data_IF_842982485954
#
_entry.id   IF_842982485954
#
_cell.length_a   1.000
_cell.length_b   1.000
_cell.length_c   1.000
_cell.angle_alpha   90.00
_cell.angle_beta   90.00
_cell.angle_gamma   90.00
#
_symmetry.space_group_name_H-M   'P 1'
#
loop_
_entity.id
_entity.type
_entity.pdbx_description
1 polymer ?
#
# COMPACT_ATOMS: atom_id res chain seq x y z
N UNK A 1 -14.05 -30.16 -3.86
CA UNK A 1 -12.81 -29.58 -4.17
C UNK A 1 -11.90 -30.47 -4.98
N UNK A 2 -11.91 -30.46 -6.29
CA UNK A 2 -11.65 -31.76 -7.06
C UNK A 2 -10.23 -31.55 -6.83
N UNK A 3 -9.20 -32.54 -6.48
CA UNK A 3 -7.90 -32.08 -7.04
C UNK A 3 -7.19 -31.75 -8.12
N UNK A 4 -6.62 -30.32 -8.71
CA UNK A 4 -6.34 -30.05 -10.22
C UNK A 4 -4.97 -30.84 -9.91
N UNK A 5 -4.69 -32.14 -10.09
CA UNK A 5 -3.78 -32.90 -10.81
C UNK A 5 -3.79 -33.35 -12.31
N UNK A 6 -3.64 -32.13 -13.32
CA UNK A 6 -3.02 -31.91 -14.69
C UNK A 6 -1.37 -32.54 -14.62
N UNK A 7 -1.82 -33.55 -15.47
CA UNK A 7 -0.17 -34.17 -16.08
C UNK A 7 0.26 -35.06 -15.69
N UNK A 8 1.39 -35.69 -15.95
CA UNK A 8 2.55 -36.38 -14.98
C UNK A 8 3.87 -35.38 -15.45
N UNK A 9 3.80 -34.69 -15.92
CA UNK A 9 4.41 -33.52 -16.49
C UNK A 9 4.57 -32.21 -15.72
N UNK A 10 2.97 -31.50 -15.35
CA UNK A 10 3.14 -30.50 -14.98
C UNK A 10 2.22 -30.07 -13.48
N UNK A 11 2.69 -30.26 -12.57
CA UNK A 11 1.44 -29.67 -11.19
C UNK A 11 1.70 -28.40 -10.91
N UNK A 12 0.23 -27.82 -11.55
CA UNK A 12 0.36 -26.41 -11.08
C UNK A 12 0.38 -26.03 -9.49
N UNK A 13 -0.14 -26.58 -8.58
CA UNK A 13 -0.06 -26.24 -7.43
C UNK A 13 1.41 -26.55 -6.99
N UNK A 14 2.38 -27.50 -7.28
CA UNK A 14 3.48 -27.65 -6.60
C UNK A 14 4.47 -26.26 -7.18
N UNK A 15 4.55 -25.81 -8.56
CA UNK A 15 4.84 -24.74 -9.28
C UNK A 15 4.23 -23.03 -8.47
N UNK A 16 3.37 -23.40 -8.09
CA UNK A 16 2.80 -22.04 -7.23
C UNK A 16 3.38 -22.10 -5.71
N UNK A 17 3.43 -23.24 -5.17
CA UNK A 17 4.32 -23.17 -4.14
C UNK A 17 5.49 -22.99 -4.04
N UNK A 18 6.38 -23.58 -5.10
CA UNK A 18 7.75 -23.01 -5.64
C UNK A 18 7.96 -21.69 -5.89
N UNK A 19 6.80 -20.83 -6.46
CA UNK A 19 7.23 -19.71 -7.20
C UNK A 19 6.72 -19.28 -5.85
N UNK A 20 5.77 -19.49 -4.76
CA UNK A 20 6.01 -18.43 -3.66
C UNK A 20 7.01 -18.80 -2.73
N UNK A 21 7.47 -19.20 -2.88
CA UNK A 21 8.66 -19.71 -1.88
C UNK A 21 10.04 -18.20 -2.18
N UNK A 22 10.35 -18.44 -3.93
CA UNK A 22 10.65 -17.70 -4.50
C UNK A 22 10.18 -16.14 -3.82
N UNK A 23 9.43 -15.79 -4.41
CA UNK A 23 9.12 -14.51 -4.22
C UNK A 23 8.76 -14.04 -2.73
N UNK A 24 8.82 -15.12 -1.42
CA UNK A 24 9.38 -14.78 -0.08
C UNK A 24 10.60 -14.35 0.10
N UNK A 25 11.45 -14.40 -1.05
CA UNK A 25 13.05 -13.69 -0.61
C UNK A 25 12.50 -12.22 -1.16
N UNK A 26 11.76 -12.03 -1.19
CA UNK A 26 11.87 -10.66 -1.86
C UNK A 26 10.87 -9.96 -0.89
N UNK A 27 9.72 -10.96 0.03
CA UNK A 27 8.81 -10.74 1.20
C UNK A 27 7.61 -10.25 0.19
N UNK A 28 7.01 -11.49 -0.72
CA UNK A 28 6.13 -11.35 -1.58
C UNK A 28 5.53 -12.42 -1.91
N UNK A 29 5.50 -13.79 -0.53
CA UNK A 29 5.27 -15.02 -0.71
C UNK A 29 4.19 -15.49 0.01
N UNK A 30 3.58 -14.24 0.70
CA UNK A 30 1.59 -14.35 1.36
C UNK A 30 0.40 -13.78 0.28
N UNK A 31 0.93 -13.62 -1.08
CA UNK A 31 0.29 -13.77 -2.59
C UNK A 31 -0.73 -14.83 -2.61
N UNK A 32 -2.20 -14.51 -2.45
CA UNK A 32 -2.62 -16.07 -2.08
C UNK A 32 -3.18 -16.43 -3.55
N UNK A 33 -3.39 -17.79 -3.56
CA UNK A 33 -3.63 -18.87 -4.82
C UNK A 33 -4.94 -18.09 -5.65
N UNK A 34 -5.59 -17.43 -4.98
CA UNK A 34 -6.75 -16.93 -5.52
C UNK A 34 -6.33 -15.97 -6.89
N UNK A 35 -5.42 -14.91 -6.57
CA UNK A 35 -4.59 -14.13 -7.09
C UNK A 35 -3.54 -14.47 -7.90
N UNK A 36 -3.01 -15.80 -7.77
CA UNK A 36 -2.01 -16.29 -8.54
C UNK A 36 -3.16 -16.67 -9.62
N UNK A 37 -3.81 -17.34 -10.09
CA UNK A 37 -4.85 -18.41 -10.94
C UNK A 37 -5.76 -16.78 -11.71
N UNK A 38 -6.58 -15.73 -10.66
CA UNK A 38 -6.87 -14.42 -11.53
C UNK A 38 -5.74 -14.13 -12.16
N UNK A 39 -4.41 -13.60 -11.50
CA UNK A 39 -3.20 -13.35 -12.78
C UNK A 39 -3.29 -14.01 -14.23
N UNK A 40 -3.25 -14.95 -14.14
CA UNK A 40 -2.50 -16.19 -14.95
C UNK A 40 -4.15 -15.73 -16.43
N UNK A 41 -5.55 -16.27 -15.37
CA UNK A 41 -6.57 -16.04 -16.42
C UNK A 41 -6.74 -14.40 -16.86
N UNK A 42 -6.11 -13.44 -16.69
CA UNK A 42 -6.19 -12.15 -16.77
C UNK A 42 -5.30 -11.56 -17.63
N UNK A 43 -4.00 -12.92 -17.45
CA UNK A 43 -2.93 -12.92 -18.42
C UNK A 43 -3.31 -13.20 -19.77
N UNK A 44 -4.11 -14.08 -19.99
CA UNK A 44 -4.65 -15.17 -20.90
C UNK A 44 -5.61 -14.78 -21.66
N UNK A 45 -6.81 -14.49 -20.87
CA UNK A 45 -8.02 -14.20 -21.57
C UNK A 45 -8.57 -13.19 -21.09
N UNK A 46 -7.57 -12.15 -20.31
CA UNK A 46 -8.42 -11.06 -19.59
C UNK A 46 -9.56 -10.81 -18.93
N UNK A 47 -9.73 -11.69 -18.45
CA UNK A 47 -10.80 -12.13 -17.42
C UNK A 47 -10.28 -12.88 -16.06
N UNK A 48 -10.97 -12.64 -15.53
CA UNK A 48 -10.60 -13.06 -13.40
C UNK A 48 -11.74 -13.82 -12.68
N UNK A 49 -12.93 -13.88 -13.58
CA UNK A 49 -14.21 -14.70 -13.16
C UNK A 49 -13.88 -15.99 -13.10
N UNK A 50 -14.49 -16.23 -11.84
CA UNK A 50 -13.92 -17.88 -11.81
C UNK A 50 -14.31 -18.89 -12.26
N UNK A 51 -15.04 -18.77 -13.63
CA UNK A 51 -15.64 -19.53 -14.76
C UNK A 51 -14.55 -19.23 -15.57
N UNK A 52 -14.01 -17.82 -16.19
CA UNK A 52 -12.80 -18.16 -16.87
C UNK A 52 -11.71 -18.18 -16.54
N UNK A 53 -11.75 -18.64 -14.89
CA UNK A 53 -10.40 -19.61 -14.17
C UNK A 53 -10.44 -21.09 -14.10
N UNK A 54 -11.40 -21.32 -14.11
CA UNK A 54 -11.83 -22.92 -14.33
C UNK A 54 -11.96 -23.54 -16.30
N UNK A 55 -11.66 -22.86 -16.67
CA UNK A 55 -12.04 -23.05 -18.11
C UNK A 55 -10.68 -23.44 -18.71
N UNK A 56 -9.63 -22.75 -18.22
CA UNK A 56 -8.33 -22.64 -18.69
C UNK A 56 -7.60 -24.30 -18.40
N UNK A 57 -7.32 -24.68 -19.92
CA UNK A 57 -6.81 -26.00 -19.90
C UNK A 57 -5.63 -25.61 -19.15
N UNK A 58 -4.96 -27.05 -19.36
CA UNK A 58 -3.76 -27.36 -18.41
C UNK A 58 -2.31 -27.07 -19.54
N UNK A 59 -2.81 -27.23 -20.86
CA UNK A 59 -2.10 -26.81 -22.11
C UNK A 59 -2.05 -25.24 -22.00
N UNK A 60 -3.03 -24.59 -21.80
CA UNK A 60 -2.96 -22.95 -21.87
C UNK A 60 -2.28 -22.36 -20.38
N UNK A 61 -2.28 -23.08 -19.51
CA UNK A 61 -1.36 -22.82 -17.80
C UNK A 61 0.23 -23.11 -18.30
N UNK A 62 0.07 -24.17 -18.60
CA UNK A 62 1.37 -24.38 -19.06
C UNK A 62 2.32 -23.35 -19.77
N UNK A 63 1.89 -23.52 -21.07
CA UNK A 63 2.90 -22.86 -22.11
C UNK A 63 2.66 -21.24 -21.90
N UNK A 64 2.18 -20.57 -20.90
CA UNK A 64 2.11 -19.39 -20.67
C UNK A 64 2.53 -19.58 -19.26
N UNK A 65 2.88 -20.35 -18.38
CA UNK A 65 3.88 -20.35 -17.19
C UNK A 65 4.81 -19.36 -16.86
N UNK A 66 5.52 -19.86 -18.27
CA UNK A 66 7.18 -18.99 -17.61
C UNK A 66 6.78 -17.64 -17.91
N UNK A 67 6.18 -17.02 -18.52
CA UNK A 67 5.47 -15.75 -18.76
C UNK A 67 5.06 -15.08 -17.58
N UNK A 68 4.16 -15.89 -17.11
CA UNK A 68 3.36 -15.20 -15.73
C UNK A 68 4.50 -15.41 -14.58
N UNK A 69 5.41 -16.16 -14.53
CA UNK A 69 6.32 -16.19 -13.39
C UNK A 69 7.34 -14.84 -13.78
N UNK A 70 8.18 -14.65 -14.97
CA UNK A 70 8.72 -13.34 -15.32
C UNK A 70 8.02 -12.07 -15.17
N UNK A 71 6.51 -11.97 -15.51
CA UNK A 71 6.02 -10.96 -15.31
C UNK A 71 5.50 -10.16 -13.95
N UNK A 72 5.67 -11.41 -12.99
CA UNK A 72 5.37 -11.79 -11.48
C UNK A 72 6.83 -10.95 -10.40
N UNK A 73 8.12 -11.53 -11.32
CA UNK A 73 9.78 -10.79 -11.31
C UNK A 73 9.22 -9.42 -11.64
N UNK A 74 8.92 -9.10 -12.30
CA UNK A 74 9.36 -7.51 -13.42
C UNK A 74 7.88 -6.45 -12.14
N UNK A 75 6.92 -7.31 -11.63
CA UNK A 75 5.76 -6.31 -10.85
C UNK A 75 6.74 -6.26 -9.66
N UNK A 76 7.22 -7.30 -9.00
CA UNK A 76 8.04 -7.37 -7.70
C UNK A 76 9.54 -5.79 -7.42
N UNK A 77 9.80 -5.78 -9.36
CA UNK A 77 10.90 -4.93 -9.09
C UNK A 77 10.34 -3.64 -9.08
N UNK A 78 9.28 -3.68 -10.04
CA UNK A 78 8.20 -1.92 -9.80
C UNK A 78 8.25 -2.05 -8.94
N UNK A 79 7.48 -2.63 -7.80
CA UNK A 79 6.82 -2.42 -6.42
C UNK A 79 8.27 -1.99 -6.09
N UNK A 80 8.85 -2.38 -5.74
CA UNK A 80 10.47 -1.86 -4.87
C UNK A 80 11.02 -0.44 -5.51
N UNK A 81 11.17 -0.64 -6.97
CA UNK A 81 12.61 0.69 -7.25
C UNK A 81 11.25 1.81 -7.65
N UNK A 82 9.96 1.78 -7.91
CA UNK A 82 9.19 2.54 -8.35
C UNK A 82 7.88 3.31 -7.39
N UNK A 83 7.88 2.16 -6.82
CA UNK A 83 6.44 2.40 -5.48
C UNK A 83 7.18 2.69 -4.50
N UNK A 84 8.52 2.11 -3.41
CA UNK A 84 9.18 1.89 -2.36
C UNK A 84 8.14 0.77 -1.65
N UNK A 85 7.71 0.14 -2.24
CA UNK A 85 6.75 -1.16 -1.90
C UNK A 85 7.55 -2.48 -1.22
N UNK A 86 8.37 -2.23 -0.09
CA UNK A 86 9.29 -3.89 -0.57
C UNK A 86 9.08 -5.01 0.17
N UNK A 87 7.46 -5.19 0.87
CA UNK A 87 6.54 -5.87 1.22
C UNK A 87 5.53 -6.47 0.76
N UNK A 88 4.77 -7.59 0.89
CA UNK A 88 3.45 -7.62 0.77
C UNK A 88 2.23 -6.77 1.36
N UNK A 89 2.75 -6.64 3.22
CA UNK A 89 1.97 -5.75 4.35
C UNK A 89 1.77 -4.27 3.43
N UNK A 90 2.60 -4.01 2.90
CA UNK A 90 2.14 -2.61 2.31
C UNK A 90 1.53 -2.38 1.30
N UNK A 91 1.34 -3.76 0.26
CA UNK A 91 0.29 -3.71 -1.07
C UNK A 91 -0.89 -3.59 -0.51
N UNK A 92 -1.41 -2.26 -0.68
CA UNK A 92 -3.01 -2.03 -0.44
C UNK A 92 -3.89 -3.19 -1.12
N UNK A 93 -3.90 -3.43 -1.95
CA UNK A 93 -4.69 -4.73 -2.39
C UNK A 93 -4.48 -5.47 -3.50
N UNK A 94 -4.09 -6.72 -3.13
CA UNK A 94 -3.35 -7.93 -3.87
C UNK A 94 -3.66 -8.06 -5.25
N UNK A 95 -4.78 -7.82 -5.66
CA UNK A 95 -6.01 -7.25 -7.20
C UNK A 95 -5.52 -6.68 -8.08
N UNK A 96 -4.41 -5.66 -7.22
CA UNK A 96 -3.53 -4.88 -8.11
C UNK A 96 -2.65 -5.90 -9.15
N UNK A 97 -2.31 -7.19 -8.37
CA UNK A 97 -1.21 -7.97 -9.46
C UNK A 97 -1.61 -8.24 -10.33
N UNK A 98 -2.98 -8.42 -10.13
CA UNK A 98 -3.48 -9.23 -12.05
C UNK A 98 -3.56 -8.02 -13.05
N UNK A 99 -3.85 -7.01 -12.52
CA UNK A 99 -3.73 -5.92 -13.98
C UNK A 99 -2.03 -5.52 -14.04
N UNK A 100 -1.28 -5.50 -13.20
CA UNK A 100 0.17 -5.62 -13.11
C UNK A 100 0.60 -6.78 -13.91
N UNK A 101 0.12 -7.81 -13.75
CA UNK A 101 0.38 -9.00 -14.50
C UNK A 101 0.36 -9.15 -16.23
N UNK A 102 -0.84 -8.12 -16.35
CA UNK A 102 -0.86 -7.53 -17.52
C UNK A 102 0.02 -6.83 -18.20
N UNK A 103 0.07 -5.96 -17.92
CA UNK A 103 0.54 -4.78 -17.92
C UNK A 103 2.39 -5.32 -18.15
N UNK A 104 2.89 -6.08 -17.17
CA UNK A 104 4.43 -6.52 -17.61
C UNK A 104 4.75 -8.09 -18.52
N UNK A 105 3.16 -8.77 -18.98
CA UNK A 105 3.41 -9.62 -19.67
C UNK A 105 3.57 -9.35 -21.14
N UNK A 106 3.70 -8.13 -21.32
CA UNK A 106 3.88 -7.60 -22.90
C UNK A 106 5.50 -7.90 -23.38
N UNK A 107 5.90 -8.44 -23.96
CA UNK A 107 7.09 -8.65 -24.51
C UNK A 107 8.15 -7.33 -24.37
N UNK A 108 7.97 -6.06 -24.83
CA UNK A 108 8.22 -4.96 -24.55
C UNK A 108 8.61 -4.76 -23.91
N UNK A 109 9.70 -3.33 -23.25
CA UNK A 109 10.11 -2.47 -22.47
C UNK A 109 8.65 -1.53 -22.18
N UNK A 110 8.81 -1.17 -21.00
CA UNK A 110 7.80 -0.26 -20.77
C UNK A 110 7.84 1.61 -21.00
N UNK A 111 7.50 2.62 -21.95
CA UNK A 111 7.83 3.71 -22.02
C UNK A 111 7.96 4.27 -20.47
N UNK A 112 8.53 5.36 -20.49
CA UNK A 112 8.25 6.57 -19.53
C UNK A 112 6.53 6.68 -19.32
N UNK A 113 6.29 6.93 -19.92
CA UNK A 113 5.01 7.91 -20.01
C UNK A 113 3.70 6.72 -19.62
N UNK A 114 4.27 5.47 -20.12
CA UNK A 114 3.48 4.54 -19.95
C UNK A 114 3.52 3.85 -17.89
N UNK A 115 5.05 3.55 -17.62
CA UNK A 115 4.96 3.82 -16.36
C UNK A 115 4.71 4.84 -15.14
N UNK A 116 4.78 6.38 -16.08
CA UNK A 116 4.18 7.29 -15.40
C UNK A 116 2.42 7.11 -15.16
N UNK A 117 1.68 6.70 -16.09
CA UNK A 117 0.35 6.41 -16.12
C UNK A 117 -0.12 5.21 -15.24
N UNK A 118 0.89 3.99 -15.14
CA UNK A 118 1.09 3.33 -14.11
C UNK A 118 0.95 3.07 -12.93
N UNK A 119 2.22 3.93 -12.52
CA UNK A 119 2.02 4.86 -11.43
C UNK A 119 0.76 5.12 -10.82
N UNK A 120 0.63 6.70 -11.00
CA UNK A 120 -0.78 7.23 -11.37
C UNK A 120 -2.15 6.10 -10.53
N UNK A 121 -2.28 5.07 -12.02
CA UNK A 121 -2.89 4.52 -11.71
C UNK A 121 -3.13 3.55 -10.24
N UNK A 122 -1.87 2.97 -10.16
CA UNK A 122 -1.74 2.18 -8.62
C UNK A 122 -1.53 3.24 -7.68
N UNK A 123 -1.47 4.26 -7.24
CA UNK A 123 -1.98 5.26 -6.34
C UNK A 123 -3.52 5.58 -6.00
N UNK A 124 -3.95 5.75 -7.55
CA UNK A 124 -5.46 6.08 -7.30
C UNK A 124 -6.53 4.77 -7.07
N UNK A 125 -6.19 3.78 -7.52
CA UNK A 125 -6.53 2.62 -7.07
C UNK A 125 -6.26 2.24 -5.38
N UNK A 126 -4.88 2.46 -4.82
CA UNK A 126 -4.66 2.51 -3.74
C UNK A 126 -5.62 3.24 -2.55
N UNK A 127 -5.91 4.71 -3.34
CA UNK A 127 -6.76 5.35 -2.22
C UNK A 127 -8.35 5.36 -2.64
N UNK A 128 -8.77 4.43 -2.91
CA UNK A 128 -9.85 4.14 -3.26
C UNK A 128 -10.53 3.03 -2.76
N UNK A 129 -11.52 2.36 -2.69
CA UNK A 129 -12.77 1.57 -2.29
C UNK A 129 -12.94 0.30 -3.23
N UNK A 130 -11.82 1.03 -4.28
CA UNK A 130 -12.31 -0.41 -5.92
C UNK A 130 -12.35 -1.75 -5.51
N UNK A 131 -11.37 -2.51 -4.41
CA UNK A 131 -11.65 -4.12 -4.25
C UNK A 131 -12.12 -3.82 -2.88
N UNK A 132 -12.32 -3.02 -2.48
CA UNK A 132 -13.10 -3.14 -0.91
C UNK A 132 -14.41 -3.90 -0.88
N UNK A 133 -15.23 -3.59 -2.26
CA UNK A 133 -16.67 -3.48 -2.31
C UNK A 133 -16.75 -4.20 -3.54
N UNK A 134 -18.49 -5.10 -3.63
CA UNK A 134 -18.69 -5.82 -4.47
C UNK A 134 -18.02 -5.63 -5.55
N UNK A 135 -18.25 -6.91 -6.72
CA UNK A 135 -18.02 -6.89 -7.83
C UNK A 135 -16.42 -6.67 -8.42
N UNK A 136 -15.32 -7.23 -7.25
CA UNK A 136 -14.21 -6.96 -7.52
C UNK A 136 -13.68 -7.73 -8.96
N UNK A 137 -14.19 -8.68 -9.89
CA UNK A 137 -13.85 -9.41 -10.85
C UNK A 137 -13.82 -8.30 -11.86
N UNK A 138 -15.26 -7.89 -11.52
CA UNK A 138 -15.62 -6.71 -13.14
C UNK A 138 -14.48 -5.75 -12.85
N UNK A 139 -14.28 -5.53 -11.75
CA UNK A 139 -13.39 -3.91 -11.75
C UNK A 139 -11.56 -4.44 -11.66
N UNK A 140 -11.13 -5.46 -11.70
CA UNK A 140 -10.40 -5.62 -12.25
C UNK A 140 -9.94 -6.37 -13.63
N UNK A 141 -10.96 -6.76 -14.47
CA UNK A 141 -11.35 -6.96 -16.12
C UNK A 141 -11.00 -5.71 -16.34
N UNK A 142 -11.75 -4.48 -15.70
CA UNK A 142 -12.23 -3.19 -16.18
C UNK A 142 -10.05 -2.54 -15.77
N UNK A 143 -9.86 -2.92 -15.29
CA UNK A 143 -8.20 -2.61 -14.85
C UNK A 143 -7.52 -3.08 -15.83
N UNK A 144 -7.77 -4.51 -16.41
CA UNK A 144 -7.38 -5.42 -17.07
C UNK A 144 -6.98 -4.68 -18.73
N UNK A 145 -8.07 -4.01 -18.76
CA UNK A 145 -8.96 -2.95 -20.58
C UNK A 145 -7.58 -2.10 -20.29
N UNK A 146 -7.73 -0.74 -18.95
CA UNK A 146 -6.99 0.06 -19.30
C UNK A 146 -5.72 0.20 -19.21
N UNK A 147 -5.61 -1.50 -18.66
CA UNK A 147 -3.34 -1.37 -18.48
C UNK A 147 -3.46 -1.59 -19.96
N UNK A 148 -3.87 -2.27 -20.61
CA UNK A 148 -3.81 -2.91 -22.03
C UNK A 148 -3.89 -0.88 -23.01
N UNK A 149 -4.68 -0.52 -22.52
CA UNK A 149 -4.44 1.00 -23.09
C UNK A 149 -3.46 1.75 -22.62
N UNK A 150 -2.87 1.80 -21.75
CA UNK A 150 -1.51 2.15 -21.59
C UNK A 150 -0.55 1.97 -22.34
N UNK A 151 -0.49 0.23 -22.33
CA UNK A 151 0.49 0.04 -23.54
C UNK A 151 0.46 0.26 -24.86
N UNK A 152 -0.58 0.64 -25.12
CA UNK A 152 -0.68 1.29 -26.54
C UNK A 152 -0.62 2.42 -26.88
N UNK A 153 0.08 3.83 -25.37
CA UNK A 153 -0.33 4.87 -25.82
C UNK A 153 -1.44 5.30 -25.53
N UNK A 154 -2.43 4.91 -25.16
CA UNK A 154 -3.59 5.87 -25.03
C UNK A 154 -4.16 5.79 -23.35
N UNK A 155 -3.87 6.93 -22.71
CA UNK A 155 -4.34 7.37 -21.76
C UNK A 155 -5.99 8.10 -21.14
N UNK A 156 -6.67 7.69 -22.19
CA UNK A 156 -7.87 8.54 -21.79
C UNK A 156 -8.60 8.07 -20.69
N UNK A 157 -8.94 6.32 -20.86
CA UNK A 157 -9.65 5.49 -19.40
C UNK A 157 -8.86 6.05 -18.64
N UNK A 158 -7.39 5.81 -18.66
CA UNK A 158 -6.81 5.74 -16.90
C UNK A 158 -7.46 6.98 -16.26
N UNK A 159 -6.76 8.10 -17.39
CA UNK A 159 -6.96 9.37 -16.92
C UNK A 159 -8.21 10.17 -16.48
N UNK A 160 -8.85 9.37 -16.56
CA UNK A 160 -10.58 9.19 -15.81
C UNK A 160 -10.79 8.79 -15.01
N UNK A 161 -10.28 7.67 -13.95
CA UNK A 161 -10.14 7.28 -13.01
C UNK A 161 -9.60 8.16 -12.23
N UNK A 162 -10.55 8.16 -11.08
CA UNK A 162 -10.15 8.89 -9.84
C UNK A 162 -9.87 8.11 -8.56
N UNK A 163 -8.90 8.75 -7.44
CA UNK A 163 -9.31 7.67 -6.02
C UNK A 163 -10.25 8.70 -5.14
N UNK A 164 -10.62 7.93 -4.40
CA UNK A 164 -12.43 8.34 -3.67
C UNK A 164 -12.19 8.67 -2.38
N UNK A 165 -10.85 8.63 -1.40
CA UNK A 165 -10.33 8.72 -0.48
C UNK A 165 -10.84 10.49 -0.26
N UNK A 166 -11.33 10.75 1.22
CA UNK A 166 -12.20 11.80 1.79
C UNK A 166 -10.66 12.28 3.22
N UNK A 167 -10.77 13.41 3.70
CA UNK A 167 -10.26 13.86 4.75
C UNK A 167 -10.88 13.00 5.84
N UNK A 168 -12.31 12.95 6.21
CA UNK A 168 -13.29 12.24 6.45
C UNK A 168 -12.67 10.59 7.13
N UNK A 169 -12.58 10.11 5.72
CA UNK A 169 -12.33 8.82 5.61
C UNK A 169 -10.75 8.66 6.24
N UNK A 170 -9.73 9.32 6.28
CA UNK A 170 -8.53 9.28 6.70
C UNK A 170 -8.63 9.38 8.11
N UNK A 171 -9.57 10.47 8.62
CA UNK A 171 -9.76 11.02 10.25
C UNK A 171 -10.52 9.72 10.66
N UNK A 172 -11.55 9.16 10.26
CA UNK A 172 -12.65 8.29 10.95
C UNK A 172 -11.93 6.42 10.79
N UNK A 173 -10.70 6.25 9.72
CA UNK A 173 -10.74 4.75 9.78
C UNK A 173 -9.75 4.84 10.74
N UNK A 174 -10.19 3.81 11.73
CA UNK A 174 -9.43 2.96 12.68
C UNK A 174 -8.29 2.28 12.15
N UNK A 175 -7.08 2.49 12.43
CA UNK A 175 -5.95 1.76 12.21
C UNK A 175 -6.08 0.21 11.86
N UNK A 176 -5.70 -0.07 11.53
CA UNK A 176 -5.72 -1.81 11.14
C UNK A 176 -4.52 -1.98 10.11
N UNK A 177 -3.54 -3.23 10.04
CA UNK A 177 -3.08 -3.63 9.27
C UNK A 177 -3.93 -4.23 8.36
N UNK A 178 -4.83 -4.65 8.28
CA UNK A 178 -6.00 -5.72 7.47
C UNK A 178 -6.41 -4.05 6.34
N UNK A 179 -6.77 -3.21 6.72
CA UNK A 179 -7.47 -1.81 6.14
C UNK A 179 -6.44 -1.47 5.12
N UNK A 180 -7.36 -1.72 3.21
CA UNK A 180 -6.52 -1.18 2.63
C UNK A 180 -5.94 0.65 2.58
N UNK A 181 -6.73 0.89 3.21
CA UNK A 181 -6.39 2.38 3.10
C UNK A 181 -5.16 2.81 4.18
N UNK A 182 -5.40 2.08 5.76
CA UNK A 182 -4.29 1.90 6.62
C UNK A 182 -2.63 1.42 5.46
N UNK A 183 -2.66 0.24 4.71
CA UNK A 183 -1.65 0.09 3.61
C UNK A 183 -1.21 1.35 2.88
N UNK A 184 -2.23 2.00 2.11
CA UNK A 184 -2.03 3.02 1.57
C UNK A 184 -1.18 3.86 2.13
N UNK A 185 -1.77 4.78 3.44
CA UNK A 185 -1.37 5.44 4.29
C UNK A 185 0.12 5.18 4.45
N UNK A 186 0.56 3.84 5.18
CA UNK A 186 1.28 3.42 5.52
C UNK A 186 2.78 3.94 4.05
N UNK A 187 2.27 3.32 2.57
CA UNK A 187 3.09 3.00 1.54
C UNK A 187 3.44 4.71 1.11
N UNK A 188 2.61 5.37 1.16
CA UNK A 188 2.45 7.07 0.69
C UNK A 188 3.56 7.80 2.26
N UNK A 189 3.22 7.40 3.55
CA UNK A 189 4.25 8.13 4.37
C UNK A 189 6.02 7.25 4.11
N UNK A 190 6.14 5.96 3.37
CA UNK A 190 7.52 4.93 3.09
C UNK A 190 7.86 6.41 2.46
N UNK A 191 7.39 7.03 1.24
CA UNK A 191 7.88 7.76 0.33
C UNK A 191 8.03 9.37 0.26
N UNK A 192 8.05 9.59 2.31
CA UNK A 192 8.45 10.71 2.13
C UNK A 192 9.75 10.79 3.44
N UNK A 193 10.02 9.52 3.53
CA UNK A 193 11.30 8.64 4.44
C UNK A 193 11.75 9.57 5.40
N UNK A 194 10.56 9.36 6.62
CA UNK A 194 10.29 9.83 7.65
C UNK A 194 11.56 9.37 8.34
N UNK A 195 11.73 10.69 9.74
CA UNK A 195 12.64 10.59 10.50
C UNK A 195 12.05 10.36 11.76
N UNK A 196 12.90 9.44 12.59
CA UNK A 196 12.76 9.67 13.96
C UNK A 196 12.40 10.92 14.76
N UNK A 197 10.87 11.22 15.46
CA UNK A 197 10.37 12.37 16.28
C UNK A 197 12.01 13.31 17.28
N UNK A 198 12.39 12.33 17.84
CA UNK A 198 13.17 12.60 19.05
C UNK A 198 14.66 12.37 18.62
N UNK A 199 14.88 11.79 17.79
CA UNK A 199 16.76 11.56 17.22
C UNK A 199 17.07 12.37 16.55
N UNK A 200 16.03 12.44 14.99
CA UNK A 200 16.35 12.75 13.77
C UNK A 200 17.32 12.05 13.01
N UNK A 201 16.78 10.47 13.35
CA UNK A 201 17.33 9.32 12.80
C UNK A 201 16.70 9.20 11.68
N UNK A 202 17.10 8.86 10.50
CA UNK A 202 16.23 7.47 9.53
C UNK A 202 16.03 6.32 9.98
N UNK A 203 14.52 6.40 9.74
CA UNK A 203 13.98 4.73 10.63
C UNK A 203 13.92 3.99 9.08
N UNK A 204 14.30 2.95 9.58
CA UNK A 204 14.50 1.38 8.65
C UNK A 204 13.62 0.92 8.31
N UNK A 205 12.78 1.33 7.69
CA UNK A 205 11.36 1.21 6.98
C UNK A 205 11.19 -0.50 6.70
N UNK A 206 12.04 -1.13 6.56
CA UNK A 206 12.10 -2.43 5.62
C UNK A 206 12.66 -3.66 6.99
N UNK A 207 13.54 -3.00 7.60
CA UNK A 207 13.59 -3.54 9.27
C UNK A 207 12.64 -3.68 9.89
N UNK A 208 11.90 -2.58 10.09
CA UNK A 208 10.77 -2.31 10.90
C UNK A 208 9.35 -3.37 10.73
N UNK A 209 9.69 -3.82 9.82
CA UNK A 209 8.61 -4.65 9.45
C UNK A 209 8.50 -6.00 8.98
N UNK A 210 10.24 -6.55 8.71
CA UNK A 210 10.52 -7.82 8.35
C UNK A 210 9.84 -8.83 9.87
N UNK A 211 10.47 -8.53 10.77
CA UNK A 211 9.84 -8.84 12.07
C UNK A 211 8.20 -8.20 12.14
N UNK A 212 7.70 -8.80 12.16
CA UNK A 212 6.13 -9.03 12.71
C UNK A 212 5.44 -8.18 13.84
N UNK A 213 6.86 -7.62 14.49
CA UNK A 213 6.66 -6.72 15.42
C UNK A 213 5.72 -5.56 15.59
N UNK A 214 5.05 -5.18 16.05
CA UNK A 214 3.79 -4.15 16.60
C UNK A 214 4.44 -3.09 17.09
N UNK A 215 5.68 -3.02 16.63
CA UNK A 215 6.05 -1.81 17.74
C UNK A 215 6.81 -0.68 16.62
N UNK A 216 6.46 -0.79 15.74
CA UNK A 216 7.13 0.62 14.89
C UNK A 216 5.93 1.84 14.94
N UNK A 217 4.76 1.51 14.86
CA UNK A 217 3.85 2.50 14.45
C UNK A 217 3.50 2.70 15.99
N UNK A 218 3.04 4.02 15.87
CA UNK A 218 2.77 4.45 17.49
C UNK A 218 2.20 5.85 17.24
N UNK A 219 1.17 6.33 18.00
CA UNK A 219 0.06 7.47 17.93
C UNK A 219 1.13 8.92 18.34
N UNK A 220 0.79 9.94 17.38
CA UNK A 220 1.52 11.26 17.73
C UNK A 220 0.83 11.84 18.99
N UNK A 221 -0.32 12.11 19.02
CA UNK A 221 -0.98 12.21 20.26
C UNK A 221 -1.34 11.18 21.21
N UNK A 222 -0.55 10.73 22.39
CA UNK A 222 -0.55 9.78 22.71
C UNK A 222 -2.13 8.79 23.67
N UNK A 223 -1.68 8.05 23.12
CA UNK A 223 -3.40 7.10 23.63
C UNK A 223 -3.84 7.40 25.49
N UNK A 224 -2.99 7.15 25.93
CA UNK A 224 -2.89 7.77 27.01
C UNK A 224 -3.53 8.85 27.83
N UNK A 225 -2.89 9.86 26.76
CA UNK A 225 -2.87 11.11 26.76
C UNK A 225 -4.58 11.86 26.36
N UNK A 226 -5.03 11.16 25.01
CA UNK A 226 -6.57 11.27 24.74
C UNK A 226 -7.59 10.33 25.65
N UNK A 227 -7.03 9.54 25.77
CA UNK A 227 -8.06 8.17 26.98
C UNK A 227 -9.07 9.44 27.77
N UNK A 228 -7.44 10.30 28.59
CA UNK A 228 -7.99 11.22 29.56
C UNK A 228 -8.55 11.96 29.30
N UNK A 229 -8.36 12.83 28.19
CA UNK A 229 -9.35 13.93 27.49
C UNK A 229 -10.68 13.54 27.02
N UNK A 230 -10.73 11.76 27.28
CA UNK A 230 -12.64 11.72 26.87
C UNK A 230 -12.81 11.44 25.39
N UNK A 231 -11.75 11.04 24.37
CA UNK A 231 -12.02 10.92 23.06
C UNK A 231 -12.55 9.45 23.00
N UNK A 232 -13.34 9.55 21.76
CA UNK A 232 -13.27 8.00 21.95
C UNK A 232 -12.38 7.01 21.28
N UNK A 233 -12.07 5.80 21.32
CA UNK A 233 -11.49 4.42 20.89
C UNK A 233 -10.89 4.66 19.13
N UNK A 234 -12.21 4.91 18.34
CA UNK A 234 -12.12 5.17 17.17
C UNK A 234 -11.37 6.43 16.62
N UNK A 235 -11.76 7.52 17.09
CA UNK A 235 -10.91 8.69 17.55
C UNK A 235 -9.01 8.60 17.70
N UNK A 236 -9.03 8.27 18.72
CA UNK A 236 -7.51 7.92 19.32
C UNK A 236 -7.11 7.12 18.09
N UNK A 237 -7.21 6.19 17.47
CA UNK A 237 -6.97 5.45 16.92
C UNK A 237 -6.91 5.61 15.44
N UNK A 238 -7.36 6.30 14.76
CA UNK A 238 -7.11 7.21 13.75
C UNK A 238 -5.97 6.51 13.30
N UNK A 239 -6.03 6.52 11.69
CA UNK A 239 -4.50 6.20 10.69
C UNK A 239 -4.06 7.81 11.25
N UNK A 240 -4.46 8.47 10.90
CA UNK A 240 -4.23 10.19 10.63
C UNK A 240 -3.63 10.17 12.29
N UNK A 241 -3.72 9.49 13.22
CA UNK A 241 -3.02 9.43 14.61
C UNK A 241 -1.27 9.10 14.49
N UNK A 242 -1.20 7.68 13.67
CA UNK A 242 -0.12 7.06 13.66
C UNK A 242 1.01 8.02 13.06
N UNK A 243 2.95 7.50 12.90
CA UNK A 243 3.56 7.42 12.81
C UNK A 243 4.80 6.19 12.80
N UNK A 244 5.37 6.50 11.88
CA UNK A 244 6.79 5.15 12.03
C UNK A 244 7.33 6.10 13.28
N UNK A 245 7.56 5.17 14.35
CA UNK A 245 8.84 5.19 15.24
C UNK A 245 9.21 4.47 16.50
N UNK A 246 10.50 4.76 16.01
CA UNK A 246 11.32 4.02 16.82
C UNK A 246 10.80 3.19 18.60
N UNK A 247 10.88 2.26 18.89
CA UNK A 247 10.45 1.71 19.76
C UNK A 247 10.84 2.62 22.12
N UNK A 248 12.19 3.33 21.39
CA UNK A 248 12.60 3.54 22.36
C UNK A 248 12.40 5.24 22.18
N UNK A 249 12.75 5.48 21.40
CA UNK A 249 12.18 7.07 21.36
C UNK A 249 10.20 7.30 21.57
N UNK A 250 9.75 6.05 21.44
CA UNK A 250 8.09 5.75 21.87
C UNK A 250 8.50 5.35 23.34
N UNK A 251 9.73 5.26 23.97
CA UNK A 251 9.32 5.46 25.55
C UNK A 251 9.45 6.38 26.03
N UNK A 252 10.40 7.23 25.47
CA UNK A 252 10.92 8.99 25.71
C UNK A 252 9.40 9.52 25.52
N UNK A 253 9.02 9.32 24.53
CA UNK A 253 7.52 10.17 24.49
C UNK A 253 6.25 9.21 25.32
N UNK A 254 6.22 8.41 25.85
CA UNK A 254 5.43 7.53 26.87
C UNK A 254 3.95 7.86 26.59
N UNK A 255 3.35 8.71 27.88
CA UNK A 255 1.81 9.40 28.05
C UNK A 255 1.81 10.25 27.96
N UNK A 256 3.57 11.45 28.17
CA UNK A 256 3.53 12.76 27.85
C UNK A 256 2.70 13.37 26.55
N UNK A 257 1.94 14.68 27.14
CA UNK A 257 1.31 15.38 26.74
C UNK A 257 1.74 16.14 25.27
N UNK A 258 1.25 16.59 23.97
CA UNK A 258 1.70 17.02 22.97
C UNK A 258 2.65 17.96 23.01
N UNK A 259 2.10 19.08 23.97
CA UNK A 259 2.25 20.35 24.52
C UNK A 259 3.41 20.47 25.56
N UNK A 260 3.82 19.23 26.07
CA UNK A 260 4.89 19.10 26.59
C UNK A 260 6.09 18.23 25.35
N UNK A 261 6.26 16.89 25.12
CA UNK A 261 7.14 16.23 24.13
C UNK A 261 7.35 17.14 22.71
N UNK A 262 6.96 17.81 22.59
CA UNK A 262 7.17 18.57 21.43
C UNK A 262 7.51 19.63 21.50
N UNK A 263 8.08 20.40 22.42
CA UNK A 263 8.95 21.23 23.09
C UNK A 263 9.72 20.47 24.04
N UNK A 264 10.07 19.33 24.18
CA UNK A 264 11.20 18.85 25.01
C UNK A 264 11.65 17.82 24.12
N UNK A 265 11.65 17.04 23.15
CA UNK A 265 12.08 15.78 23.20
C UNK A 265 12.14 15.88 21.24
N UNK A 266 11.61 17.02 21.23
CA UNK A 266 11.53 17.06 19.55
C UNK A 266 12.58 18.01 19.16
N UNK A 267 13.94 17.72 18.35
CA UNK A 267 14.82 18.69 17.87
C UNK A 267 14.60 20.11 17.69
N UNK A 268 14.37 21.39 18.41
CA UNK A 268 14.27 22.84 17.92
C UNK A 268 14.99 22.92 16.56
N UNK A 269 16.37 22.74 16.47
CA UNK A 269 16.58 23.31 14.95
C UNK A 269 16.20 22.53 13.87
N UNK A 270 15.53 21.30 14.11
CA UNK A 270 15.04 20.59 12.81
C UNK A 270 13.79 19.83 13.27
N UNK A 271 13.30 20.75 13.82
CA UNK A 271 11.78 20.99 14.20
C UNK A 271 11.04 20.19 13.01
N UNK A 272 10.78 21.51 11.64
CA UNK A 272 10.20 21.75 10.60
C UNK A 272 10.57 20.52 9.89
N UNK A 273 12.03 20.11 9.97
CA UNK A 273 12.15 19.13 8.68
C UNK A 273 11.62 17.72 9.09
N UNK A 274 11.42 17.33 10.51
CA UNK A 274 11.24 16.00 10.97
C UNK A 274 9.80 15.66 10.90
N UNK A 275 8.87 17.38 11.15
CA UNK A 275 7.44 17.15 10.81
C UNK A 275 7.14 17.12 9.47
N UNK A 276 7.59 17.69 8.68
CA UNK A 276 7.03 17.79 7.26
C UNK A 276 7.92 16.56 6.64
N UNK A 277 8.92 15.54 7.25
CA UNK A 277 8.90 13.86 6.62
C UNK A 277 7.62 13.45 6.88
N UNK A 278 7.62 13.73 8.32
CA UNK A 278 6.07 12.70 8.63
C UNK A 278 4.59 12.88 8.40
N UNK A 279 4.81 14.36 7.34
CA UNK A 279 3.57 14.72 6.69
C UNK A 279 2.51 15.11 8.44
N UNK A 280 3.71 15.71 9.17
CA UNK A 280 2.86 16.30 10.85
C UNK A 280 2.64 17.85 10.14
N UNK A 281 1.77 18.68 10.81
CA UNK A 281 1.37 19.69 10.77
C UNK A 281 2.50 20.93 11.33
N UNK A 282 2.77 21.66 10.78
CA UNK A 282 3.94 22.88 11.09
C UNK A 282 3.25 23.44 12.08
N UNK A 283 2.11 23.77 12.36
CA UNK A 283 1.29 24.88 12.95
C UNK A 283 1.60 24.77 14.62
N UNK A 284 2.60 24.88 15.18
CA UNK A 284 3.07 24.84 16.66
C UNK A 284 1.84 24.89 17.73
N UNK A 285 1.01 26.27 17.56
CA UNK A 285 -0.28 26.60 18.32
C UNK A 285 -0.97 24.99 18.09
N UNK A 286 -1.30 23.50 17.40
CA UNK A 286 -1.84 22.83 17.42
C UNK A 286 -1.17 21.91 18.88
N UNK A 287 0.02 22.02 18.84
CA UNK A 287 0.74 21.25 19.96
C UNK A 287 0.83 21.73 21.09
N UNK A 288 0.83 23.29 21.49
CA UNK A 288 0.82 23.98 22.39
C UNK A 288 -0.61 23.73 23.31
N UNK A 289 -1.48 23.97 22.29
CA UNK A 289 -3.13 23.91 23.09
C UNK A 289 -3.63 22.49 23.03
N UNK A 290 -2.64 21.01 22.47
CA UNK A 290 -3.10 19.93 22.46
C UNK A 290 -4.25 19.76 21.82
N UNK A 291 -4.33 20.24 20.73
CA UNK A 291 -5.91 20.58 19.89
C UNK A 291 -5.99 19.48 19.21
N UNK A 292 -6.16 18.23 19.38
CA UNK A 292 -6.22 16.58 18.54
C UNK A 292 -6.97 16.71 17.35
N UNK A 293 -8.07 17.61 17.61
CA UNK A 293 -9.18 18.47 16.05
C UNK A 293 -8.75 18.32 15.25
N UNK A 294 -7.74 19.44 15.54
CA UNK A 294 -7.26 20.54 14.37
C UNK A 294 -6.20 20.07 13.61
N UNK A 295 -5.20 19.41 14.53
CA UNK A 295 -4.24 18.60 14.30
C UNK A 295 -4.78 17.28 13.25
N UNK A 296 -5.40 16.65 13.63
CA UNK A 296 -6.22 15.26 12.52
C UNK A 296 -6.90 15.84 11.02
N UNK A 297 -7.60 17.31 11.23
CA UNK A 297 -7.88 17.94 10.02
C UNK A 297 -6.63 18.60 8.98
N UNK A 298 -5.56 18.99 10.09
CA UNK A 298 -4.63 19.55 9.02
C UNK A 298 -3.78 18.24 9.10
N UNK A 299 -3.62 17.36 9.24
CA UNK A 299 -2.97 16.21 9.07
C UNK A 299 -3.31 15.33 7.86
N UNK A 300 -4.82 15.46 8.00
CA UNK A 300 -5.79 14.91 6.82
C UNK A 300 -5.14 15.41 5.69
N UNK A 301 -5.54 17.19 5.78
CA UNK A 301 -5.36 18.02 4.25
C UNK A 301 -3.85 17.98 3.53
N UNK A 302 -2.32 17.72 4.21
CA UNK A 302 -1.46 16.78 4.02
C UNK A 302 -1.64 15.87 3.26
N UNK A 303 -1.75 14.90 4.04
CA UNK A 303 -1.84 13.71 2.78
C UNK A 303 -2.78 13.57 2.05
N UNK A 304 -3.68 13.91 1.90
CA UNK A 304 -4.53 14.45 0.11
C UNK A 304 -3.82 15.19 -0.62
N UNK A 305 -3.28 16.78 -0.05
CA UNK A 305 -2.30 16.86 -1.08
C UNK A 305 -0.64 16.38 -1.79
N UNK A 306 -0.91 15.16 -1.07
CA UNK A 306 -0.04 14.27 -1.13
C UNK A 306 -0.25 12.70 -1.96
N UNK A 307 -1.97 12.52 -2.30
CA UNK A 307 -2.52 11.62 -2.88
C UNK A 307 -2.75 12.47 -4.54
N UNK A 308 -2.69 13.84 -4.16
CA UNK A 308 -3.10 14.60 -5.12
C UNK A 308 -1.80 14.94 -6.12
N UNK A 309 -0.46 15.11 -5.84
CA UNK A 309 0.93 15.05 -5.52
C UNK A 309 0.94 13.50 -6.92
N UNK A 310 0.40 12.56 -6.43
CA UNK A 310 1.10 10.99 -6.52
C UNK A 310 -0.02 10.38 -8.11
N UNK A 311 -1.02 11.11 -8.12
CA UNK A 311 -1.89 11.01 -9.18
C UNK A 311 -2.49 11.65 -10.16
N UNK A 312 -1.73 12.74 -10.16
CA UNK A 312 -1.83 13.89 -11.42
C UNK A 312 0.08 13.77 -11.71
#
# INVERSE_FOLDING_TARGET
>A
MTAWTWTDDFHLLEAMNELQEELEEKSFGDLTQSIFLQSISGLIQNNTTTISVTELSGEQVRDNWQNFCESLRKIIDFLSSEINCSHIDFLPFQQQVVALTKFFGFSERPTADQLKELKAWFWKTSFSNRYSTGQTTDKMNSDIERIIEIRTNNFTEIRKLKYTTTKNELIDTKFSKANPLTRSFLLLMVQHKPTDLVKNMKIDITKSLSEYNRKQYHHIFPNEFLKKQGFPTEKIFSIANFCFLPADSNKQISSKNPSEYFFTLVPDNNFNDILSSNLIPLTKEIYEKNNYNDFLEKRAELIIAEIDRLTN
#
